data_IF_235267632023
#
_entry.id   IF_235267632023
#
_cell.length_a   1.000
_cell.length_b   1.000
_cell.length_c   1.000
_cell.angle_alpha   90.00
_cell.angle_beta   90.00
_cell.angle_gamma   90.00
#
_symmetry.space_group_name_H-M   'P 1'
#
loop_
_entity.id
_entity.type
_entity.pdbx_description
1 polymer ?
#
# COMPACT_ATOMS: atom_id res chain seq x y z
N UNK A 1 15.10 -11.84 -6.71
CA UNK A 1 13.93 -12.37 -7.07
C UNK A 1 13.74 -10.81 -8.06
N UNK A 2 13.43 -10.83 -9.39
CA UNK A 2 13.16 -9.20 -9.81
C UNK A 2 12.01 -8.84 -9.45
N UNK A 3 11.53 -7.37 -8.51
CA UNK A 3 10.45 -6.42 -8.56
C UNK A 3 9.14 -7.06 -9.79
N UNK A 4 7.97 -6.76 -8.81
CA UNK A 4 7.07 -7.18 -9.49
C UNK A 4 6.58 -5.71 -10.55
N UNK A 5 6.97 -5.45 -12.18
CA UNK A 5 6.47 -4.48 -12.61
C UNK A 5 5.57 -4.15 -12.82
N UNK A 6 3.92 -4.85 -12.08
CA UNK A 6 2.84 -4.59 -12.53
C UNK A 6 2.43 -3.65 -11.14
N UNK A 7 2.89 -3.85 -10.37
CA UNK A 7 2.67 -3.47 -8.95
C UNK A 7 2.96 -1.71 -9.10
N UNK A 8 4.51 -1.71 -9.28
CA UNK A 8 5.14 -0.59 -9.73
C UNK A 8 4.36 0.32 -10.40
N UNK A 9 4.31 0.06 -11.82
CA UNK A 9 4.04 0.48 -12.57
C UNK A 9 2.51 1.18 -12.30
N UNK A 10 1.95 0.74 -11.72
CA UNK A 10 0.71 1.32 -11.49
C UNK A 10 0.71 2.13 -10.36
N UNK A 11 1.47 2.38 -9.72
CA UNK A 11 1.89 3.47 -8.45
C UNK A 11 3.39 4.32 -9.12
N UNK A 12 3.34 4.45 -10.78
CA UNK A 12 4.11 5.45 -11.14
C UNK A 12 5.90 5.21 -11.22
N UNK A 13 5.85 3.95 -10.91
CA UNK A 13 7.21 3.31 -11.10
C UNK A 13 8.10 2.86 -11.61
N UNK A 14 8.86 2.55 -11.90
CA UNK A 14 9.83 1.26 -12.94
C UNK A 14 10.96 0.49 -12.23
N UNK A 15 10.86 -0.01 -11.37
CA UNK A 15 12.17 -0.91 -10.52
C UNK A 15 12.54 -1.67 -11.37
N UNK A 16 14.31 -1.73 -11.99
CA UNK A 16 14.70 -2.68 -12.96
C UNK A 16 14.90 -4.19 -12.35
N UNK A 17 15.49 -4.36 -11.04
CA UNK A 17 15.64 -5.35 -10.41
C UNK A 17 15.04 -5.15 -8.54
N UNK A 18 15.50 -5.82 -7.34
CA UNK A 18 15.26 -6.03 -6.37
C UNK A 18 15.96 -4.85 -5.74
N UNK A 19 17.37 -4.88 -6.19
CA UNK A 19 19.01 -4.11 -5.64
C UNK A 19 18.12 -2.39 -6.60
N UNK A 20 17.70 -2.21 -7.18
CA UNK A 20 16.90 -0.95 -8.16
C UNK A 20 15.82 -0.60 -6.93
N UNK A 21 15.07 -1.43 -6.86
CA UNK A 21 13.93 -1.00 -6.15
C UNK A 21 14.45 -0.19 -4.35
N UNK A 22 15.08 -1.08 -3.89
CA UNK A 22 16.28 -1.13 -2.53
C UNK A 22 16.37 0.66 -3.07
N UNK A 23 17.54 0.65 -4.28
CA UNK A 23 17.91 2.20 -3.95
C UNK A 23 16.20 3.41 -4.44
N UNK A 24 15.70 3.22 -5.03
CA UNK A 24 14.51 3.96 -5.14
C UNK A 24 14.04 4.30 -3.67
N UNK A 25 13.99 3.31 -3.18
CA UNK A 25 13.23 3.43 -1.63
C UNK A 25 13.80 4.00 -0.98
N UNK A 26 15.35 4.03 -0.79
CA UNK A 26 16.25 5.21 -0.06
C UNK A 26 16.30 6.58 -0.28
N UNK A 27 15.73 6.57 -1.76
CA UNK A 27 15.87 7.99 -2.23
C UNK A 27 14.27 8.65 -2.41
N UNK A 28 13.53 7.70 -1.89
CA UNK A 28 12.11 7.94 -2.10
C UNK A 28 11.92 8.26 -3.48
N UNK A 29 10.12 7.66 -3.29
CA UNK A 29 9.74 7.66 -4.31
C UNK A 29 9.06 9.32 -4.72
N UNK A 30 8.63 9.42 -6.04
CA UNK A 30 7.83 10.69 -6.44
C UNK A 30 6.62 10.71 -5.75
N UNK A 31 6.15 12.03 -5.45
CA UNK A 31 4.85 12.15 -4.78
C UNK A 31 3.95 11.98 -5.89
N UNK A 32 3.90 11.96 -6.83
CA UNK A 32 2.80 11.40 -8.20
C UNK A 32 2.44 9.76 -7.54
N UNK A 33 3.33 9.16 -7.00
CA UNK A 33 2.70 7.83 -6.62
C UNK A 33 1.41 7.80 -5.33
N UNK A 34 1.50 8.76 -4.66
CA UNK A 34 0.41 8.94 -3.80
C UNK A 34 -0.76 8.98 -4.72
N UNK A 35 -0.81 10.07 -5.78
CA UNK A 35 -1.84 10.44 -6.61
C UNK A 35 -2.02 9.00 -7.58
N UNK A 36 -1.24 8.28 -7.91
CA UNK A 36 -1.51 6.80 -8.28
C UNK A 36 -2.39 6.08 -7.59
N UNK A 37 -2.35 5.83 -6.45
CA UNK A 37 -2.89 5.23 -5.31
C UNK A 37 -4.54 5.81 -5.08
N UNK A 38 -4.58 7.13 -5.16
CA UNK A 38 -6.09 7.75 -4.87
C UNK A 38 -6.77 7.15 -6.42
N UNK A 39 -6.13 6.99 -7.48
CA UNK A 39 -6.33 6.50 -8.58
C UNK A 39 -7.23 5.15 -8.69
N UNK A 40 -6.40 4.30 -7.99
CA UNK A 40 -6.46 2.59 -7.96
C UNK A 40 -7.85 2.84 -6.69
N UNK A 41 -8.33 4.44 -5.52
CA UNK A 41 -9.47 4.24 -5.28
C UNK A 41 -9.27 4.13 -3.81
N UNK A 42 -8.15 4.34 -3.28
CA UNK A 42 -7.94 4.65 -1.82
C UNK A 42 -8.50 6.46 -1.52
N UNK A 43 -8.97 6.29 -0.90
CA UNK A 43 -9.49 7.77 -0.62
C UNK A 43 -8.61 8.73 0.31
N UNK A 44 -8.61 10.40 -0.13
CA UNK A 44 -7.69 10.96 1.02
C UNK A 44 -7.60 10.87 2.27
N UNK A 45 -9.01 10.37 3.38
CA UNK A 45 -8.60 9.94 4.65
C UNK A 45 -7.59 8.85 4.48
N UNK A 46 -8.11 7.96 4.00
CA UNK A 46 -7.18 6.08 3.82
C UNK A 46 -5.96 6.53 3.61
N UNK A 47 -5.23 7.60 2.70
CA UNK A 47 -4.06 8.05 2.63
C UNK A 47 -3.53 8.58 3.70
N UNK A 48 -4.09 9.54 4.05
CA UNK A 48 -3.67 10.95 5.31
C UNK A 48 -3.68 9.72 6.61
N UNK A 49 -4.25 9.16 6.54
CA UNK A 49 -4.23 7.66 7.87
C UNK A 49 -3.16 6.94 7.56
N UNK A 50 -2.93 6.59 6.86
CA UNK A 50 -1.82 5.22 6.27
C UNK A 50 -0.54 5.65 5.78
N UNK A 51 -0.52 6.49 4.81
CA UNK A 51 1.13 6.97 4.25
C UNK A 51 1.32 8.51 4.61
N UNK A 52 0.87 9.20 4.65
CA UNK A 52 1.33 10.47 4.44
C UNK A 52 -0.20 11.49 5.03
N UNK A 53 0.49 12.48 5.94
CA UNK A 53 -0.26 13.29 6.26
C UNK A 53 -0.98 14.22 5.44
N UNK A 54 -1.98 15.47 5.05
CA UNK A 54 -1.87 16.27 3.90
C UNK A 54 -1.26 17.30 4.30
N UNK A 55 -0.48 17.55 5.69
CA UNK A 55 0.25 19.40 5.74
C UNK A 55 1.80 18.45 5.38
N UNK A 56 2.14 16.64 5.62
CA UNK A 56 3.87 16.88 5.51
C UNK A 56 3.52 16.94 3.87
N UNK A 57 2.79 16.08 3.34
CA UNK A 57 2.75 15.86 1.46
C UNK A 57 2.66 17.41 1.29
N UNK A 58 1.89 18.53 1.54
CA UNK A 58 2.16 20.03 1.57
C UNK A 58 3.26 20.40 1.36
N UNK A 59 4.07 20.35 2.76
CA UNK A 59 5.33 20.18 3.09
C UNK A 59 6.64 20.28 1.58
N UNK A 60 6.13 18.30 1.29
CA UNK A 60 7.27 18.49 0.82
C UNK A 60 6.81 18.87 -1.21
N UNK A 61 5.55 19.23 -1.37
CA UNK A 61 5.47 20.02 -2.63
C UNK A 61 5.95 21.53 -2.48
N UNK A 62 5.73 21.67 -1.68
CA UNK A 62 6.46 23.38 -1.34
C UNK A 62 8.19 23.39 -1.50
N UNK A 63 8.31 22.18 -0.82
CA UNK A 63 10.23 22.05 -1.18
C UNK A 63 10.62 21.10 -2.24
N UNK A 64 9.62 21.03 -2.94
CA UNK A 64 10.67 20.04 -4.79
C UNK A 64 10.95 18.80 -3.95
N UNK A 65 10.44 18.19 -2.64
CA UNK A 65 11.01 16.98 -2.09
C UNK A 65 10.27 15.78 -2.51
N UNK A 66 10.84 14.51 -2.60
CA UNK A 66 10.15 13.16 -2.98
C UNK A 66 9.74 12.57 -1.35
N UNK A 67 9.19 11.34 -1.48
CA UNK A 67 9.06 11.26 -0.09
C UNK A 67 9.94 10.71 0.58
N UNK A 68 9.73 10.34 1.68
CA UNK A 68 10.55 9.91 2.98
C UNK A 68 10.62 8.16 2.48
N UNK A 69 11.75 7.74 3.18
CA UNK A 69 12.10 6.10 2.76
C UNK A 69 10.51 5.79 3.54
N UNK A 70 10.36 6.43 5.00
CA UNK A 70 9.28 5.57 5.58
C UNK A 70 7.86 5.86 4.97
N UNK A 71 7.77 7.01 4.35
CA UNK A 71 6.08 6.86 3.12
C UNK A 71 6.63 5.77 2.11
N UNK A 72 7.57 6.02 1.41
CA UNK A 72 7.87 5.55 0.45
C UNK A 72 7.59 3.92 0.84
N UNK A 73 8.02 3.45 1.74
CA UNK A 73 7.68 2.18 2.33
C UNK A 73 6.16 1.96 2.25
N UNK A 74 5.81 2.74 3.23
CA UNK A 74 4.30 2.82 3.07
C UNK A 74 3.50 2.29 1.89
N UNK A 75 3.58 3.48 0.66
CA UNK A 75 2.89 3.13 -0.72
C UNK A 75 3.27 1.89 -0.81
N UNK A 76 4.45 1.19 -0.71
CA UNK A 76 4.88 -0.48 -1.60
C UNK A 76 3.82 -0.80 -0.72
N UNK A 77 3.99 -1.23 0.73
CA UNK A 77 3.03 -2.12 1.67
C UNK A 77 1.56 -1.75 0.82
N UNK A 78 1.09 -0.60 0.86
CA UNK A 78 -0.47 -0.57 0.58
C UNK A 78 -0.82 -1.19 -1.12
N UNK A 79 0.20 -0.63 -2.16
CA UNK A 79 0.10 -1.49 -3.11
C UNK A 79 0.15 -2.71 -3.68
N UNK A 80 1.17 -3.76 -2.52
CA UNK A 80 1.04 -4.46 -2.68
C UNK A 80 0.12 -5.45 -2.02
N UNK A 81 -0.61 -5.70 -0.76
CA UNK A 81 -1.64 -5.78 -0.45
C UNK A 81 -2.74 -5.92 -1.37
N UNK A 82 -3.14 -4.41 -1.78
CA UNK A 82 -3.97 -4.33 -2.54
C UNK A 82 -4.06 -4.65 -3.53
N UNK A 83 -3.02 -5.45 -4.85
CA UNK A 83 -2.51 -5.98 -5.47
C UNK A 83 -3.21 -7.64 -5.31
N UNK A 84 -2.55 -8.27 -3.92
CA UNK A 84 -2.77 -9.27 -3.38
C UNK A 84 -4.22 -9.40 -3.12
N UNK A 85 -4.77 -8.74 -2.46
CA UNK A 85 -6.37 -8.67 -2.15
C UNK A 85 -7.29 -8.46 -3.31
N UNK A 86 -6.78 -8.02 -5.00
CA UNK A 86 -7.43 -7.92 -5.72
C UNK A 86 -7.25 -9.72 -6.09
N UNK A 87 -6.45 -9.81 -6.51
CA UNK A 87 -5.82 -11.72 -7.13
C UNK A 87 -6.97 -12.17 -5.82
N UNK A 88 -7.25 -12.51 -4.78
CA UNK A 88 -7.58 -13.23 -3.87
C UNK A 88 -9.42 -13.33 -3.61
N UNK A 89 -9.46 -11.92 -4.15
CA UNK A 89 -10.91 -11.70 -4.30
C UNK A 89 -11.61 -11.81 -5.68
N UNK A 90 -10.53 -11.69 -6.45
CA UNK A 90 -10.68 -11.59 -8.55
C UNK A 90 -11.80 -10.52 -8.74
N UNK A 91 -11.71 -9.38 -7.64
CA UNK A 91 -12.63 -8.15 -7.87
C UNK A 91 -12.01 -7.05 -7.48
N UNK A 92 -11.69 -5.96 -7.46
CA UNK A 92 -11.24 -4.80 -7.15
C UNK A 92 -12.45 -4.79 -5.95
N UNK A 93 -13.56 -4.16 -6.34
CA UNK A 93 -14.37 -4.38 -5.32
C UNK A 93 -14.41 -4.72 -4.69
N UNK A 94 -14.32 -5.56 -4.29
CA UNK A 94 -14.58 -7.13 -3.31
C UNK A 94 -13.30 -6.71 -2.27
N UNK A 95 -12.02 -6.85 -3.26
CA UNK A 95 -10.80 -6.39 -2.36
C UNK A 95 -11.07 -5.26 -1.16
N UNK A 96 -11.53 -4.23 -1.98
CA UNK A 96 -11.27 -3.07 -1.23
C UNK A 96 -12.28 -2.90 -0.15
N UNK A 97 -13.39 -3.86 -0.37
CA UNK A 97 -14.52 -4.09 0.26
C UNK A 97 -14.33 -4.97 2.05
N UNK A 98 -13.32 -5.85 1.70
CA UNK A 98 -12.72 -6.32 2.56
C UNK A 98 -11.81 -5.69 3.23
N UNK A 99 -10.98 -5.04 2.46
CA UNK A 99 -9.63 -3.78 3.15
C UNK A 99 -10.19 -3.45 4.27
N UNK A 100 -11.66 -2.66 3.92
CA UNK A 100 -12.72 -1.28 4.81
C UNK A 100 -13.49 -1.43 5.85
N UNK A 101 -13.41 -3.27 5.83
CA UNK A 101 -14.74 -3.24 6.67
C UNK A 101 -13.54 -3.90 8.30
N UNK A 102 -14.61 -3.46 9.21
CA UNK A 102 -14.28 -3.48 10.43
C UNK A 102 -13.74 -5.58 11.04
N UNK A 103 -12.82 -5.22 11.74
CA UNK A 103 -12.90 -6.76 12.25
C UNK A 103 -12.08 -6.84 13.43
N UNK A 104 -13.19 -8.06 13.76
CA UNK A 104 -12.80 -7.87 15.40
C UNK A 104 -11.70 -8.53 15.99
N UNK A 105 -11.05 -9.42 15.15
CA UNK A 105 -9.53 -9.80 15.26
C UNK A 105 -8.11 -8.93 15.33
N UNK A 106 -8.64 -7.42 15.23
CA UNK A 106 -7.69 -6.15 14.70
C UNK A 106 -8.31 -5.28 15.78
N UNK A 107 -9.35 -5.27 16.70
CA UNK A 107 -9.70 -4.16 17.50
C UNK A 107 -10.94 -3.38 17.15
N UNK A 108 -11.31 -4.39 15.91
CA UNK A 108 -12.51 -3.15 15.30
C UNK A 108 -11.98 -2.24 14.05
N UNK A 109 -10.62 -2.25 14.18
CA UNK A 109 -10.52 -1.34 13.05
C UNK A 109 -9.89 -2.47 11.71
N UNK A 110 -9.84 -1.59 10.17
CA UNK A 110 -9.95 -2.47 9.35
C UNK A 110 -8.59 -2.68 9.10
N UNK A 111 -8.34 -3.75 7.67
CA UNK A 111 -6.88 -4.20 7.32
C UNK A 111 -6.20 -2.70 7.11
N UNK A 112 -6.87 -1.95 5.71
CA UNK A 112 -6.10 -0.95 5.48
C UNK A 112 -5.35 -0.21 6.64
N UNK A 113 -5.97 0.21 7.58
CA UNK A 113 -5.54 0.66 8.74
C UNK A 113 -4.29 0.10 9.66
N UNK A 114 -3.84 -1.38 9.61
CA UNK A 114 -3.17 -1.95 9.72
C UNK A 114 -1.87 -1.85 8.91
N UNK A 115 -1.87 -1.24 7.63
CA UNK A 115 -0.53 -1.19 7.25
C UNK A 115 0.30 -0.14 7.17
N UNK A 116 -0.11 0.72 8.12
CA UNK A 116 0.91 2.12 8.58
C UNK A 116 2.12 1.13 9.11
N UNK A 117 2.00 0.22 9.63
CA UNK A 117 3.73 -0.82 10.21
C UNK A 117 3.66 -2.14 9.33
N UNK A 118 5.23 -2.26 9.16
CA UNK A 118 5.68 -3.82 8.62
C UNK A 118 4.64 -4.99 9.63
N UNK A 119 4.55 -4.72 11.03
CA UNK A 119 3.81 -5.92 10.97
C UNK A 119 2.39 -5.60 10.89
N UNK A 120 1.87 -4.95 10.93
CA UNK A 120 0.71 -5.15 10.44
C UNK A 120 0.82 -5.37 9.12
N UNK A 121 1.20 -5.00 7.99
CA UNK A 121 1.03 -5.26 7.12
C UNK A 121 1.07 -6.92 6.70
N UNK A 122 2.27 -7.56 7.75
CA UNK A 122 2.32 -8.91 7.30
C UNK A 122 0.87 -9.88 7.93
N UNK A 123 0.31 -9.47 9.37
CA UNK A 123 -0.68 -9.87 9.67
C UNK A 123 -1.75 -9.66 8.36
N UNK A 124 -1.84 -8.77 8.03
CA UNK A 124 -3.02 -8.54 7.04
C UNK A 124 -2.44 -9.79 5.77
N UNK A 125 -0.99 -9.74 5.26
CA UNK A 125 -1.03 -10.74 4.25
C UNK A 125 -1.46 -11.99 4.72
N UNK A 126 -0.59 -12.60 6.28
CA UNK A 126 -1.23 -13.67 6.45
C UNK A 126 -2.51 -13.86 6.29
N UNK A 127 -3.57 -13.23 6.53
CA UNK A 127 -5.12 -13.32 6.67
C UNK A 127 -5.22 -13.38 5.39
N UNK A 128 -4.60 -12.76 4.37
CA UNK A 128 -4.94 -12.55 2.52
C UNK A 128 -4.55 -14.31 2.08
N UNK A 129 -3.94 -14.39 2.59
CA UNK A 129 -2.98 -16.07 2.52
C UNK A 129 -3.94 -17.11 3.10
N UNK A 130 -4.56 -17.56 4.21
CA UNK A 130 -5.84 -18.06 4.48
C UNK A 130 -6.89 -18.41 4.11
N UNK A 131 -7.62 -16.84 3.40
CA UNK A 131 -8.77 -16.68 2.43
C UNK A 131 -8.17 -17.39 1.34
N UNK A 132 -6.82 -17.31 0.65
CA UNK A 132 -6.65 -17.59 -0.90
C UNK A 132 -6.76 -19.06 -0.11
N UNK A 133 -6.01 -20.07 0.21
CA UNK A 133 -6.02 -21.02 0.65
C UNK A 133 -7.39 -21.59 1.21
N UNK A 134 -8.07 -21.33 1.35
CA UNK A 134 -9.24 -21.78 2.00
C UNK A 134 -9.42 -22.47 2.90
N UNK A 135 -8.54 -21.84 4.05
CA UNK A 135 -8.68 -22.05 5.75
C UNK A 135 -9.40 -21.33 6.17
N UNK A 136 -9.94 -20.18 6.04
CA UNK A 136 -10.98 -19.73 6.81
C UNK A 136 -12.44 -20.21 5.97
N UNK A 137 -12.90 -20.86 7.29
CA UNK A 137 -14.44 -21.15 6.68
C UNK A 137 -15.33 -19.85 7.03
#
# INVERSE_FOLDING_TARGET
>A
MAANPVIFSAIGVEPKSDFDLAKMTENGFPLESVDELKKQGLTFTEISDVIISPRTLKHRKARGEELSREETERVIRVARIVEFADKVFGSHDKAMGWLREADDRLDNRNALQMLKTEAGGRLVENMLYQIDEGVFA
#
